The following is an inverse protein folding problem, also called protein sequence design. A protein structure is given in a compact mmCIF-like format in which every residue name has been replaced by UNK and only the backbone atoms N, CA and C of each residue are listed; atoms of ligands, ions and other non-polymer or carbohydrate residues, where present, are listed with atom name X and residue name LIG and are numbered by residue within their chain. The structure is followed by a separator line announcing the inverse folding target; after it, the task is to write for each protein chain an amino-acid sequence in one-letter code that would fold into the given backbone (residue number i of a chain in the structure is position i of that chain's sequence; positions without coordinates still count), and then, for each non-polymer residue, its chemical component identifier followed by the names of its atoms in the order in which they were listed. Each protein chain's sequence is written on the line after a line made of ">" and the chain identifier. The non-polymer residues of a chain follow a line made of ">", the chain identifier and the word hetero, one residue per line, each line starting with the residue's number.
data_IF_246189283708
#
_entry.id   IF_246189283708
#
_cell.length_a   1.000
_cell.length_b   1.000
_cell.length_c   1.000
_cell.angle_alpha   90.00
_cell.angle_beta   90.00
_cell.angle_gamma   90.00
#
_symmetry.space_group_name_H-M   'P 1'
#
loop_
_entity.id
_entity.type
_entity.pdbx_description
1 polymer ?
#
# COMPACT_ATOMS: atom_id res chain seq x y z
N UNK A 1 18.91 7.61 13.06
CA UNK A 1 19.04 6.59 13.51
C UNK A 1 19.40 5.48 11.89
N UNK A 2 20.33 4.87 11.61
CA UNK A 2 19.70 3.90 10.37
C UNK A 2 19.09 2.83 10.90
N UNK A 3 18.29 2.00 11.10
CA UNK A 3 17.69 0.47 10.86
C UNK A 3 18.71 -0.54 10.64
N UNK A 4 19.64 -0.82 11.33
CA UNK A 4 20.35 -1.92 10.88
C UNK A 4 18.79 -3.08 10.46
N UNK A 5 19.23 -3.95 9.81
CA UNK A 5 18.64 -5.31 9.28
C UNK A 5 18.13 -6.42 10.72
N UNK A 6 18.55 -6.75 11.12
CA UNK A 6 18.58 -7.02 12.59
C UNK A 6 17.55 -6.83 13.13
N UNK A 7 17.71 -5.55 13.23
CA UNK A 7 16.92 -4.23 14.62
C UNK A 7 15.64 -4.48 13.85
N UNK A 8 15.60 -4.42 12.96
CA UNK A 8 14.22 -4.19 11.59
C UNK A 8 13.31 -5.04 12.04
N UNK A 9 14.08 -6.30 11.52
CA UNK A 9 13.33 -8.11 11.74
C UNK A 9 12.83 -8.19 13.36
N UNK A 10 13.56 -7.64 13.92
CA UNK A 10 13.13 -7.75 15.48
C UNK A 10 11.56 -6.73 15.59
N UNK A 11 11.80 -5.65 14.97
CA UNK A 11 10.55 -4.57 15.34
C UNK A 11 9.63 -5.13 14.41
N UNK A 12 9.68 -5.98 13.29
CA UNK A 12 8.04 -6.76 12.62
C UNK A 12 7.80 -7.92 13.62
N UNK A 13 8.62 -8.64 13.99
CA UNK A 13 8.26 -9.93 14.64
C UNK A 13 7.53 -9.11 15.65
N UNK A 14 8.18 -8.30 16.31
CA UNK A 14 7.27 -7.73 17.76
C UNK A 14 6.11 -7.26 17.61
N UNK A 15 6.20 -6.30 16.72
CA UNK A 15 4.64 -5.61 15.69
C UNK A 15 3.54 -6.19 15.77
N UNK A 16 3.97 -7.32 14.87
CA UNK A 16 3.25 -8.29 14.31
C UNK A 16 2.43 -9.10 15.43
N UNK A 17 3.56 -9.68 16.26
CA UNK A 17 2.68 -10.37 17.67
C UNK A 17 2.09 -9.50 18.24
N UNK A 18 2.39 -8.04 18.54
CA UNK A 18 1.29 -6.97 19.24
C UNK A 18 0.10 -6.86 18.07
N UNK A 19 0.67 -6.46 16.94
CA UNK A 19 -1.13 -6.12 16.23
C UNK A 19 -1.99 -7.33 16.34
N UNK A 20 -1.44 -8.63 16.28
CA UNK A 20 -1.93 -9.98 16.23
C UNK A 20 -3.05 -9.62 17.56
N UNK A 21 -2.76 -9.98 18.48
CA UNK A 21 -3.43 -9.41 19.81
C UNK A 21 -4.72 -8.59 19.74
N UNK A 22 -4.20 -7.61 18.88
CA UNK A 22 -4.94 -5.86 18.89
C UNK A 22 -6.13 -5.33 17.88
N UNK A 23 -6.57 -6.72 17.01
CA UNK A 23 -6.98 -6.89 15.60
C UNK A 23 -8.71 -6.81 16.75
N UNK A 24 -9.07 -6.07 15.67
CA UNK A 24 -10.83 -6.34 16.39
C UNK A 24 -11.33 -7.63 16.44
N UNK A 25 -10.99 -8.78 15.35
CA UNK A 25 -11.22 -9.81 14.98
C UNK A 25 -10.10 -10.67 14.81
N UNK A 26 -10.98 -12.34 15.43
CA UNK A 26 -10.04 -13.23 14.75
C UNK A 26 -9.80 -12.93 13.39
N UNK A 27 -10.24 -12.90 12.71
CA UNK A 27 -10.46 -13.04 11.26
C UNK A 27 -8.52 -12.08 10.50
N UNK A 28 -8.45 -12.49 9.81
CA UNK A 28 -6.79 -12.40 9.13
C UNK A 28 -7.44 -11.45 8.22
N UNK A 29 -6.86 -9.87 8.11
CA UNK A 29 -7.40 -8.66 7.42
C UNK A 29 -7.21 -9.32 5.94
N UNK A 30 -7.85 -8.93 5.16
CA UNK A 30 -8.29 -9.77 3.61
C UNK A 30 -7.24 -8.31 2.65
N UNK A 31 -7.77 -7.48 2.69
CA UNK A 31 -6.60 -6.23 2.37
C UNK A 31 -5.74 -5.19 3.45
N UNK A 32 -4.91 -5.20 2.51
CA UNK A 32 -4.22 -3.63 3.13
C UNK A 32 -4.57 -2.76 2.23
N UNK A 33 -4.50 -1.69 2.68
CA UNK A 33 -5.44 -0.06 2.10
C UNK A 33 -4.16 0.82 2.59
N UNK A 34 -2.79 1.77 1.36
CA UNK A 34 -1.99 2.51 2.09
C UNK A 34 -2.43 4.03 1.17
N UNK A 35 -2.54 4.83 1.99
CA UNK A 35 -3.27 5.94 1.21
C UNK A 35 -2.38 6.98 2.10
N UNK A 36 -2.04 8.21 1.52
CA UNK A 36 -1.40 9.37 1.29
C UNK A 36 -2.39 10.43 2.45
N UNK A 37 -1.67 11.31 2.99
CA UNK A 37 -2.41 11.90 4.06
C UNK A 37 -3.74 12.73 3.78
N UNK A 38 -3.72 12.98 2.44
CA UNK A 38 -4.57 13.71 1.84
C UNK A 38 -6.34 13.23 2.16
N UNK A 39 -5.62 11.98 2.51
CA UNK A 39 -7.46 11.06 2.65
C UNK A 39 -7.77 10.99 4.26
N UNK A 40 -9.32 11.03 4.17
CA UNK A 40 -9.85 10.95 5.48
C UNK A 40 -10.57 9.50 5.43
N UNK A 41 -9.30 8.34 6.07
CA UNK A 41 -9.60 7.17 5.88
C UNK A 41 -10.60 6.55 6.72
N UNK A 42 -10.81 7.29 8.07
CA UNK A 42 -11.68 6.57 8.99
C UNK A 42 -13.63 6.58 8.40
N UNK A 43 -13.70 7.75 7.51
CA UNK A 43 -14.94 7.53 6.61
C UNK A 43 -14.67 6.37 5.93
N UNK A 44 -14.19 5.49 5.19
CA UNK A 44 -14.20 4.18 4.79
C UNK A 44 -14.46 3.41 5.04
N UNK A 45 -14.41 2.84 6.64
CA UNK A 45 -14.92 1.82 7.17
C UNK A 45 -16.57 2.07 7.43
N UNK A 46 -16.92 0.69 7.69
CA UNK A 46 -18.54 0.34 8.06
C UNK A 46 -18.87 0.81 9.23
N UNK A 47 -17.88 1.03 10.53
CA UNK A 47 -17.87 1.75 11.34
C UNK A 47 -16.41 2.34 12.15
N UNK A 48 -16.39 2.96 12.92
CA UNK A 48 -15.34 3.17 13.25
C UNK A 48 -14.29 2.51 13.59
N UNK A 49 -12.99 2.33 12.76
CA UNK A 49 -12.01 1.64 13.10
C UNK A 49 -11.34 1.38 14.56
N UNK A 50 -10.51 0.21 14.81
CA UNK A 50 -9.70 0.85 15.70
C UNK A 50 -8.24 0.79 15.45
N UNK A 51 -8.00 1.87 16.00
CA UNK A 51 -6.57 2.99 15.84
C UNK A 51 -5.53 2.21 16.63
N UNK A 52 -4.49 1.90 15.76
CA UNK A 52 -3.44 1.65 16.35
C UNK A 52 -2.01 2.59 16.04
N UNK A 53 -1.84 2.81 17.13
CA UNK A 53 -0.38 4.12 17.03
C UNK A 53 0.71 2.97 16.51
N UNK A 54 1.27 3.45 15.26
CA UNK A 54 2.58 2.39 15.09
C UNK A 54 3.41 2.44 16.03
N UNK A 55 4.00 3.47 16.82
CA UNK A 55 5.05 3.31 17.90
C UNK A 55 5.03 2.67 18.73
N UNK A 56 3.24 2.38 18.86
CA UNK A 56 2.72 1.54 20.34
C UNK A 56 3.43 -0.40 19.64
N UNK A 57 3.34 -0.36 18.33
CA UNK A 57 3.95 -1.56 17.92
C UNK A 57 5.37 -2.46 18.32
N UNK A 58 6.21 -0.97 17.88
CA UNK A 58 7.44 -1.63 18.57
C UNK A 58 8.34 -0.21 18.83
N UNK A 59 8.57 -0.76 20.00
CA UNK A 59 9.32 0.40 20.62
C UNK A 59 10.82 0.90 20.10
N UNK A 60 11.18 0.10 19.32
CA UNK A 60 12.31 0.16 18.48
C UNK A 60 12.08 1.64 17.36
N UNK A 61 10.62 1.56 16.64
CA UNK A 61 10.03 2.97 16.07
C UNK A 61 9.98 3.92 16.79
N UNK A 62 11.27 4.64 16.09
CA UNK A 62 11.00 6.33 16.53
C UNK A 62 9.60 6.64 16.49
N UNK A 63 9.19 7.65 17.62
CA UNK A 63 8.05 8.35 17.39
C UNK A 63 8.19 9.19 16.37
N UNK A 64 8.02 9.26 15.50
CA UNK A 64 8.23 10.11 14.30
C UNK A 64 7.06 10.75 13.60
N UNK A 65 6.90 12.28 13.64
CA UNK A 65 6.12 12.82 12.87
C UNK A 65 6.12 12.69 11.65
N UNK A 66 5.64 12.56 10.65
CA UNK A 66 5.02 13.21 9.32
C UNK A 66 5.40 14.41 9.48
N UNK A 67 5.64 15.37 8.00
CA UNK A 67 5.94 16.15 7.70
C UNK A 67 4.80 17.22 8.26
N UNK A 68 3.44 16.60 8.01
CA UNK A 68 1.94 16.99 7.97
C UNK A 68 2.14 17.05 10.10
N UNK A 69 2.95 16.42 10.01
CA UNK A 69 2.47 16.69 11.98
C UNK A 69 2.18 15.40 12.35
N UNK A 70 1.37 14.72 11.40
CA UNK A 70 0.67 13.49 11.77
C UNK A 70 1.38 11.86 12.47
N UNK A 71 1.00 11.43 12.99
CA UNK A 71 1.38 10.68 13.87
C UNK A 71 0.97 9.25 12.82
N UNK A 72 1.91 7.91 12.37
CA UNK A 72 1.27 7.08 11.43
C UNK A 72 0.98 5.98 12.49
N UNK A 73 -0.39 5.69 12.00
CA UNK A 73 -1.37 4.47 12.58
C UNK A 73 -1.83 3.64 11.67
N UNK A 74 -2.07 2.44 12.72
CA UNK A 74 -2.65 1.19 11.46
C UNK A 74 -4.15 1.35 12.28
N UNK A 75 -5.01 1.52 11.09
CA UNK A 75 -6.66 1.31 11.17
C UNK A 75 -6.86 -0.21 10.99
N UNK A 76 -7.54 -0.41 11.39
CA UNK A 76 -8.34 -1.90 11.35
C UNK A 76 -9.44 -1.84 11.59
N UNK A 77 -10.80 -2.51 10.67
CA UNK A 77 -11.77 -2.79 10.77
C UNK A 77 -12.40 -2.91 9.72
N UNK A 78 -13.77 -2.77 8.87
CA UNK A 78 -14.63 -3.84 7.56
C UNK A 78 -14.85 -2.61 6.92
N UNK A 79 -15.05 -2.90 5.60
CA UNK A 79 -15.66 -1.95 4.74
C UNK A 79 -16.28 -3.03 3.78
N UNK A 80 -17.30 -3.01 3.46
CA UNK A 80 -18.48 -3.85 3.22
C UNK A 80 -18.59 -5.17 3.63
N UNK A 81 -18.18 -5.28 5.01
CA UNK A 81 -18.06 -6.50 5.82
C UNK A 81 -16.53 -7.32 5.60
N UNK A 82 -15.85 -6.42 4.52
CA UNK A 82 -14.56 -7.60 4.09
C UNK A 82 -13.15 -6.94 5.14
N UNK A 83 -12.62 -7.88 6.01
CA UNK A 83 -11.77 -7.29 7.20
C UNK A 83 -10.48 -6.32 6.11
N UNK A 84 -10.32 -5.47 6.78
CA UNK A 84 -9.42 -4.43 6.30
C UNK A 84 -8.11 -4.11 7.21
N UNK A 85 -6.87 -3.63 6.70
CA UNK A 85 -5.92 -3.07 7.48
C UNK A 85 -5.49 -2.18 6.36
N UNK A 86 -5.32 -0.46 7.52
CA UNK A 86 -4.87 0.50 6.32
C UNK A 86 -4.26 1.18 7.26
N UNK A 87 -2.85 2.01 6.78
CA UNK A 87 -2.37 2.71 6.71
C UNK A 87 -2.37 4.58 7.29
N UNK A 88 -2.67 4.47 7.97
CA UNK A 88 -3.22 6.25 8.06
C UNK A 88 -2.08 7.25 8.37
N UNK A 89 -1.55 8.54 7.88
CA UNK A 89 -0.57 9.52 7.85
C UNK A 89 0.91 8.75 7.44
N UNK A 90 0.72 8.24 6.83
CA UNK A 90 2.10 7.43 5.97
C UNK A 90 3.68 8.63 5.87
N UNK A 91 4.26 7.34 6.71
CA UNK A 91 5.48 8.02 6.54
C UNK A 91 6.32 8.24 5.24
N UNK A 92 6.74 9.07 4.87
CA UNK A 92 7.67 8.98 3.41
C UNK A 92 8.92 8.97 3.43
N UNK A 93 9.78 8.91 2.68
CA UNK A 93 11.03 8.93 2.50
C UNK A 93 11.68 10.22 2.97
N UNK A 94 11.02 11.27 2.53
CA UNK A 94 11.46 12.76 2.10
C UNK A 94 11.19 13.35 4.42
N UNK A 95 10.61 12.11 5.19
CA UNK A 95 10.21 12.79 6.23
C UNK A 95 11.58 12.54 6.81
N UNK A 96 12.45 11.80 6.27
CA UNK A 96 14.03 11.75 7.03
C UNK A 96 14.24 10.86 8.07
N UNK A 97 13.38 9.66 8.25
CA UNK A 97 13.30 8.82 8.62
C UNK A 97 14.03 7.22 8.13
N UNK A 98 14.42 7.82 6.59
CA UNK A 98 14.73 6.47 6.02
C UNK A 98 13.70 5.66 5.22
N UNK A 99 14.11 4.53 4.47
CA UNK A 99 13.26 3.95 3.62
C UNK A 99 12.46 3.04 4.27
N UNK A 100 13.16 2.04 5.27
CA UNK A 100 12.41 0.69 6.13
C UNK A 100 11.50 1.47 6.99
N UNK A 101 11.69 2.77 7.53
CA UNK A 101 10.38 3.17 8.02
C UNK A 101 9.60 3.70 7.92
N UNK A 102 9.53 4.14 6.34
CA UNK A 102 8.71 4.35 5.81
C UNK A 102 8.00 3.29 5.17
N UNK A 103 8.46 2.13 4.81
CA UNK A 103 7.88 1.22 4.92
C UNK A 103 7.33 -0.19 5.34
N UNK A 104 7.60 0.17 6.93
CA UNK A 104 7.12 -0.26 7.63
C UNK A 104 5.95 -1.13 7.89
N UNK A 105 4.60 0.01 7.54
CA UNK A 105 3.55 -0.72 7.70
C UNK A 105 3.01 -1.43 6.63
N UNK A 106 3.85 -1.12 5.08
CA UNK A 106 3.90 -2.43 4.37
C UNK A 106 4.03 -3.52 4.43
N UNK A 107 4.96 -3.80 4.80
CA UNK A 107 6.06 -5.13 5.44
C UNK A 107 5.30 -5.52 6.58
N UNK A 108 4.66 -5.18 7.59
CA UNK A 108 3.87 -5.27 8.85
C UNK A 108 2.77 -6.10 8.44
N UNK A 109 2.25 -5.44 7.20
CA UNK A 109 0.82 -6.03 6.78
C UNK A 109 0.94 -7.08 5.85
N UNK A 110 2.33 -7.20 4.78
CA UNK A 110 2.72 -9.00 4.29
C UNK A 110 2.84 -9.73 4.90
N UNK A 111 3.65 -9.63 6.53
CA UNK A 111 4.07 -10.90 7.49
C UNK A 111 2.81 -10.76 8.07
N UNK A 112 2.16 -10.07 8.29
CA UNK A 112 0.18 -10.66 8.84
C UNK A 112 -0.03 -11.30 8.36
N UNK A 113 -0.03 -11.84 6.56
CA UNK A 113 -0.20 -12.87 6.16
C UNK A 113 -1.38 -11.94 4.95
N UNK A 114 -1.08 -10.91 4.94
CA UNK A 114 -2.37 -9.99 4.22
C UNK A 114 -1.76 -9.54 2.54
N UNK A 115 -2.92 -10.65 2.15
CA UNK A 115 -2.41 -10.65 0.30
C UNK A 115 -2.56 -9.81 -0.42
N UNK A 116 -3.46 -9.33 -0.46
CA UNK A 116 -4.48 -8.06 -1.56
C UNK A 116 -3.50 -6.50 -1.23
N UNK A 117 -2.90 -5.71 -1.74
CA UNK A 117 -2.32 -4.62 -1.72
C UNK A 117 -2.95 -3.77 -2.09
N UNK A 118 -3.58 -2.58 -1.97
CA UNK A 118 -4.26 -1.57 -2.44
C UNK A 118 -3.03 -0.40 -2.37
N UNK A 119 -2.73 0.28 -2.93
CA UNK A 119 -1.99 1.95 -2.67
C UNK A 119 -3.15 2.91 -3.56
N UNK A 120 -2.75 4.09 -2.72
CA UNK A 120 -3.40 5.13 -3.25
C UNK A 120 -2.71 6.30 -3.13
N UNK A 121 -2.29 6.61 -4.44
CA UNK A 121 -0.98 8.38 -3.91
C UNK A 121 -2.25 9.37 -5.33
N UNK A 122 -1.48 10.82 -4.37
CA UNK A 122 -1.85 11.62 -5.50
C UNK A 122 -0.27 12.10 -6.08
N UNK A 123 -0.18 12.29 -7.41
CA UNK A 123 0.84 12.70 -7.89
C UNK A 123 0.57 13.63 -9.14
N UNK A 124 1.68 14.16 -9.51
CA UNK A 124 1.69 14.76 -10.64
C UNK A 124 1.24 14.39 -12.45
N UNK A 125 0.00 14.66 -13.07
CA UNK A 125 0.05 14.55 -14.48
C UNK A 125 0.59 15.28 -15.12
N UNK A 126 1.67 14.46 -15.80
CA UNK A 126 2.36 14.90 -16.86
C UNK A 126 1.73 14.29 -18.39
N UNK A 127 0.39 14.50 -18.60
CA UNK A 127 -0.34 14.33 -19.96
C UNK A 127 -1.65 15.21 -19.67
N UNK A 128 -2.27 15.17 -20.58
CA UNK A 128 -3.06 15.67 -21.08
C UNK A 128 -4.67 14.84 -20.71
N UNK A 129 -4.45 13.39 -20.60
CA UNK A 129 -5.63 12.60 -20.79
C UNK A 129 -5.81 12.81 -19.12
N UNK A 130 -5.07 12.86 -17.96
CA UNK A 130 -5.22 12.90 -16.72
C UNK A 130 -4.90 14.47 -16.15
N UNK A 131 -6.44 15.20 -16.21
CA UNK A 131 -6.49 15.90 -15.74
C UNK A 131 -6.68 16.15 -14.49
N UNK A 132 -6.38 17.42 -13.75
CA UNK A 132 -6.41 17.18 -11.68
C UNK A 132 -8.18 16.42 -11.62
N UNK A 133 -7.70 15.89 -10.58
CA UNK A 133 -9.07 15.26 -10.07
C UNK A 133 -9.55 13.99 -11.27
N UNK A 134 -8.63 13.11 -12.15
CA UNK A 134 -8.60 12.04 -12.49
C UNK A 134 -7.58 11.07 -11.98
N UNK A 135 -8.74 10.18 -12.22
CA UNK A 135 -8.13 8.81 -11.13
C UNK A 135 -6.90 7.73 -12.37
N UNK A 136 -5.83 7.17 -12.39
CA UNK A 136 -5.11 6.30 -13.31
C UNK A 136 -5.18 5.25 -11.88
N UNK A 137 -5.24 4.10 -13.19
CA UNK A 137 -4.64 2.30 -12.83
C UNK A 137 -3.47 2.35 -13.30
N UNK A 138 -2.76 2.15 -11.97
CA UNK A 138 -1.00 1.68 -12.39
C UNK A 138 -1.06 0.35 -13.18
N UNK A 139 0.10 0.38 -14.22
CA UNK A 139 0.01 -0.57 -15.11
C UNK A 139 1.45 -0.89 -15.14
N UNK A 140 2.22 0.16 -15.01
CA UNK A 140 4.07 -0.19 -15.03
C UNK A 140 4.69 1.23 -13.88
N UNK A 141 5.95 0.68 -13.82
CA UNK A 141 6.36 2.09 -13.35
C UNK A 141 7.88 2.29 -13.69
N UNK A 142 8.42 3.57 -13.29
CA UNK A 142 10.24 3.85 -13.48
C UNK A 142 10.18 4.04 -12.10
N UNK A 143 11.35 3.72 -11.73
CA UNK A 143 12.18 4.14 -10.19
C UNK A 143 13.48 4.69 -10.35
N UNK A 144 13.61 5.71 -10.07
CA UNK A 144 14.97 6.93 -10.48
C UNK A 144 15.39 7.15 -8.94
N UNK A 145 14.88 5.77 -7.80
CA UNK A 145 15.60 6.11 -6.70
C UNK A 145 17.13 4.90 -6.46
N UNK A 146 17.95 6.19 -6.06
CA UNK A 146 19.66 5.50 -5.37
C UNK A 146 19.86 4.11 -5.10
N UNK A 147 18.62 3.61 -4.45
CA UNK A 147 18.73 2.31 -3.68
C UNK A 147 17.35 1.14 -3.97
N UNK A 148 17.56 0.17 -3.48
CA UNK A 148 15.96 -0.54 -4.07
C UNK A 148 15.87 -0.56 -1.89
N UNK A 149 13.98 -0.91 -2.29
CA UNK A 149 13.34 -1.03 -1.43
C UNK A 149 13.55 -2.62 -0.54
N UNK A 150 14.76 -3.36 -0.89
CA UNK A 150 14.53 -4.67 -0.88
C UNK A 150 16.04 -5.04 0.18
N UNK A 151 16.92 -3.72 -0.06
CA UNK A 151 18.53 -2.90 0.44
C UNK A 151 18.22 -4.00 2.34
N UNK A 152 18.81 -5.40 2.36
CA UNK A 152 18.82 -5.11 3.92
C UNK A 152 17.71 -6.60 4.19
N UNK A 153 16.77 -6.41 3.32
CA UNK A 153 15.54 -7.61 3.77
C UNK A 153 15.79 -8.72 2.60
N UNK A 154 17.19 -9.33 2.19
CA UNK A 154 17.53 -10.51 1.91
C UNK A 154 16.78 -11.55 2.76
N UNK A 155 16.84 -11.36 4.01
CA UNK A 155 16.74 -13.17 5.23
C UNK A 155 15.06 -12.86 4.95
N UNK A 156 13.99 -12.15 4.48
CA UNK A 156 12.89 -11.78 4.20
C UNK A 156 12.15 -12.15 3.33
N UNK A 157 13.02 -12.15 2.14
CA UNK A 157 13.08 -12.36 0.73
C UNK A 157 12.47 -14.18 0.10
N UNK A 158 11.86 -14.64 -0.28
CA UNK A 158 11.90 -16.02 -1.31
C UNK A 158 13.48 -16.19 -2.00
N UNK A 159 13.34 -15.13 -2.92
CA UNK A 159 15.07 -15.49 -3.45
C UNK A 159 14.95 -14.06 -3.68
N UNK A 160 16.33 -14.06 -3.92
CA UNK A 160 17.27 -12.59 -3.83
C UNK A 160 17.16 -12.19 -5.63
N UNK A 161 16.98 -10.78 -5.82
CA UNK A 161 16.41 -10.34 -7.04
C UNK A 161 14.88 -11.04 -7.60
N UNK A 162 13.99 -10.24 -6.99
CA UNK A 162 12.37 -11.06 -7.22
C UNK A 162 11.94 -10.64 -8.77
N UNK A 163 11.68 -11.26 -9.51
CA UNK A 163 11.04 -10.89 -10.73
C UNK A 163 10.40 -9.49 -11.11
N UNK A 164 10.31 -8.84 -11.42
CA UNK A 164 9.52 -7.56 -11.25
C UNK A 164 8.95 -6.94 -12.59
N UNK A 165 8.65 -7.91 -14.00
CA UNK A 165 8.14 -7.63 -15.06
C UNK A 165 6.48 -7.93 -14.41
N UNK A 166 5.91 -8.46 -13.38
CA UNK A 166 4.69 -8.66 -13.46
C UNK A 166 4.11 -8.06 -11.68
N UNK A 167 4.67 -7.29 -11.66
CA UNK A 167 4.96 -6.80 -9.64
C UNK A 167 3.33 -5.91 -9.69
N UNK A 168 2.71 -5.57 -10.46
CA UNK A 168 1.25 -5.26 -10.90
C UNK A 168 0.44 -6.41 -11.41
N UNK A 169 -0.44 -6.30 -10.29
CA UNK A 169 -1.51 -7.77 -10.45
C UNK A 169 -2.43 -7.39 -11.81
N UNK A 170 -2.76 -8.11 -12.57
CA UNK A 170 -3.51 -7.58 -13.80
C UNK A 170 -4.77 -8.48 -13.80
N UNK A 171 -4.80 -9.69 -12.73
CA UNK A 171 -6.73 -9.65 -12.28
C UNK A 171 -7.07 -9.05 -11.65
N UNK A 172 -6.41 -8.55 -10.06
CA UNK A 172 -6.93 -7.61 -9.02
C UNK A 172 -7.23 -6.34 -10.11
N UNK A 173 -6.32 -5.73 -10.69
CA UNK A 173 -6.41 -4.55 -11.23
C UNK A 173 -7.95 -4.47 -11.93
N UNK A 174 -8.26 -5.43 -12.69
CA UNK A 174 -9.30 -6.04 -13.76
C UNK A 174 -10.70 -5.94 -12.78
N UNK A 175 -10.31 -6.30 -11.60
CA UNK A 175 -11.67 -6.46 -10.93
C UNK A 175 -12.02 -5.32 -10.16
N UNK A 176 -10.80 -4.38 -10.00
CA UNK A 176 -11.09 -3.33 -9.52
C UNK A 176 -11.72 -1.95 -10.59
N UNK A 177 -11.01 -2.05 -11.54
CA UNK A 177 -11.71 -1.48 -12.81
C UNK A 177 -13.63 -1.87 -13.05
N UNK A 178 -13.81 -2.95 -12.62
CA UNK A 178 -15.25 -3.71 -12.85
C UNK A 178 -16.38 -2.48 -11.96
N UNK A 179 -15.42 -1.41 -10.91
CA UNK A 179 -16.19 -1.03 -10.17
C UNK A 179 -15.78 0.59 -10.85
N UNK A 180 -15.55 0.87 -12.23
CA UNK A 180 -15.51 2.10 -12.48
C UNK A 180 -15.88 3.00 -12.75
N UNK A 181 -17.44 2.80 -12.17
CA UNK A 181 -18.77 3.79 -12.04
C UNK A 181 -18.19 4.61 -10.68
N UNK A 182 -18.15 4.11 -9.73
CA UNK A 182 -18.31 4.81 -8.74
C UNK A 182 -16.84 5.53 -8.42
N UNK A 183 -16.06 5.93 -9.20
CA UNK A 183 -14.60 6.90 -9.51
C UNK A 183 -14.85 7.67 -9.90
N UNK A 184 -16.47 8.00 -10.53
CA UNK A 184 -16.72 9.05 -11.42
C UNK A 184 -16.53 9.05 -12.55
N UNK A 185 -15.38 9.00 -13.17
CA UNK A 185 -14.80 8.75 -14.52
C UNK A 185 -14.29 7.18 -14.44
N UNK A 186 -13.94 6.08 -15.16
CA UNK A 186 -13.19 5.07 -15.07
C UNK A 186 -11.65 5.38 -15.02
N UNK A 187 -10.93 5.09 -13.84
CA UNK A 187 -9.80 4.97 -13.89
C UNK A 187 -8.88 4.69 -15.11
N UNK A 188 -7.82 4.63 -15.74
CA UNK A 188 -7.21 4.49 -16.91
C UNK A 188 -5.59 4.24 -16.94
N UNK A 189 -5.01 3.01 -17.58
CA UNK A 189 -4.30 2.44 -17.13
C UNK A 189 -2.82 3.74 -17.02
N UNK A 190 -1.96 3.50 -16.38
CA UNK A 190 -0.84 4.72 -16.83
C UNK A 190 0.39 4.28 -16.37
N UNK A 191 1.09 4.75 -16.51
CA UNK A 191 2.61 4.42 -15.88
C UNK A 191 3.31 5.74 -14.72
N UNK A 192 3.63 5.02 -13.72
CA UNK A 192 4.69 6.23 -12.93
C UNK A 192 5.95 6.07 -12.62
N UNK A 193 5.96 7.08 -13.18
CA UNK A 193 7.61 7.19 -12.27
C UNK A 193 7.69 7.65 -11.07
N UNK A 194 8.49 7.27 -9.99
CA UNK A 194 8.78 7.35 -8.81
C UNK A 194 10.42 8.07 -9.03
N UNK A 195 10.42 9.26 -8.41
CA UNK A 195 11.27 9.96 -7.79
C UNK A 195 11.87 10.02 -6.37
N UNK A 196 13.13 10.56 -6.32
CA UNK A 196 13.57 10.66 -5.21
C UNK A 196 12.86 12.62 -4.61
N UNK A 197 12.51 12.71 -3.14
CA UNK A 197 11.88 13.83 -3.52
C UNK A 197 11.92 14.50 -1.98
N UNK A 198 12.26 15.70 -1.87
CA UNK A 198 11.76 16.68 -1.19
C UNK A 198 11.35 18.01 -1.61
N UNK A 199 11.19 17.49 -3.04
CA UNK A 199 11.29 18.76 -3.71
C UNK A 199 9.90 18.69 -4.89
N UNK A 200 9.09 20.16 -5.19
CA UNK A 200 8.06 19.48 -6.37
C UNK A 200 9.61 19.81 -7.76
N UNK A 201 8.67 18.50 -8.98
CA UNK A 201 10.13 18.53 -9.87
C UNK A 201 10.38 20.10 -10.40
N UNK A 202 10.98 20.39 -11.40
CA UNK A 202 11.17 21.33 -12.03
C UNK A 202 10.56 20.88 -13.73
N UNK A 203 10.35 22.00 -14.38
CA UNK A 203 9.59 21.46 -15.44
C UNK A 203 10.49 20.90 -16.42
N UNK A 204 11.93 20.89 -16.33
CA UNK A 204 12.79 19.86 -17.20
C UNK A 204 12.85 17.94 -16.54
N UNK A 205 12.53 18.42 -15.59
CA UNK A 205 12.65 17.16 -15.10
C UNK A 205 11.10 16.37 -14.99
N UNK A 206 9.76 16.82 -15.14
CA UNK A 206 8.56 16.56 -15.62
C UNK A 206 9.09 16.60 -17.21
N UNK A 207 9.44 16.66 -17.64
CA UNK A 207 9.86 16.59 -19.50
C UNK A 207 10.77 15.61 -19.83
N UNK A 208 11.51 15.57 -18.73
CA UNK A 208 11.82 13.94 -18.64
C UNK A 208 11.59 12.52 -18.48
N UNK A 209 10.84 12.95 -17.57
CA UNK A 209 9.77 11.54 -17.03
C UNK A 209 8.91 11.74 -17.88
N UNK A 210 8.17 12.40 -19.13
CA UNK A 210 7.39 12.37 -19.85
C UNK A 210 8.15 11.89 -21.21
N UNK A 211 8.98 11.88 -20.90
CA UNK A 211 9.78 11.29 -22.66
C UNK A 211 10.41 9.67 -22.27
N UNK A 212 10.51 9.31 -21.09
CA UNK A 212 10.91 8.26 -20.81
C UNK A 212 9.06 7.45 -20.65
N UNK A 213 7.77 7.70 -21.13
CA UNK A 213 7.03 7.31 -21.14
C UNK A 213 6.07 7.64 -19.98
N UNK A 214 6.33 7.92 -19.17
CA UNK A 214 5.11 8.48 -17.87
C UNK A 214 4.14 9.31 -17.68
N UNK A 215 2.97 8.88 -17.32
CA UNK A 215 1.98 9.93 -17.50
C UNK A 215 1.78 10.24 -15.75
N UNK A 216 2.59 10.18 -14.81
CA UNK A 216 2.41 10.72 -13.72
C UNK A 216 3.97 10.65 -12.76
N UNK A 217 3.58 11.49 -12.35
CA UNK A 217 5.50 11.80 -11.65
C UNK A 217 5.13 11.86 -10.13
N UNK A 218 5.44 11.00 -9.57
CA UNK A 218 5.23 11.49 -7.94
C UNK A 218 6.92 10.87 -7.10
N UNK A 219 6.55 10.67 -5.79
CA UNK A 219 7.75 9.76 -5.02
C UNK A 219 7.60 8.21 -4.57
N UNK A 220 6.82 8.35 -3.33
CA UNK A 220 7.19 6.69 -2.80
C UNK A 220 6.76 5.32 -2.94
N UNK A 221 5.74 5.43 -4.05
CA UNK A 221 4.52 4.60 -4.26
C UNK A 221 5.70 3.43 -5.14
N UNK A 222 6.43 3.87 -5.95
CA UNK A 222 7.08 2.86 -6.22
C UNK A 222 7.94 1.59 -5.48
N UNK A 223 8.24 2.29 -4.15
CA UNK A 223 8.93 1.71 -3.31
C UNK A 223 8.01 1.11 -2.46
N UNK A 224 6.46 1.09 -2.10
CA UNK A 224 6.10 0.19 -1.54
C UNK A 224 5.29 -1.13 -2.64
N UNK A 225 4.97 -0.76 -3.87
CA UNK A 225 4.38 -1.56 -5.05
C UNK A 225 5.84 -2.80 -5.12
N UNK A 226 7.21 -2.13 -5.28
CA UNK A 226 8.27 -2.84 -5.42
C UNK A 226 8.16 -3.98 -3.77
N UNK A 227 8.04 -3.82 -2.71
CA UNK A 227 8.11 -3.78 -1.38
C UNK A 227 7.31 -5.44 -2.01
N UNK A 228 6.26 -4.87 -1.72
CA UNK A 228 5.01 -6.08 -1.72
C UNK A 228 4.63 -7.01 -2.33
N UNK A 229 5.38 -6.50 -4.13
CA UNK A 229 5.16 -8.02 -5.00
C UNK A 229 6.63 -8.76 -4.23
N UNK A 230 7.94 -8.46 -4.09
CA UNK A 230 8.91 -9.28 -2.98
C UNK A 230 8.87 -10.34 -2.21
N UNK A 231 7.08 -9.86 -1.21
CA UNK A 231 6.98 -10.01 -0.10
C UNK A 231 6.06 -11.30 -0.88
N UNK A 232 5.87 -11.58 -1.79
CA UNK A 232 4.41 -12.19 -2.83
C UNK A 232 2.75 -11.27 -2.41
N UNK A 233 2.84 -10.58 -2.22
CA UNK A 233 1.23 -9.97 -2.24
C UNK A 233 0.97 -9.30 -3.98
N UNK A 234 -0.43 -9.91 -3.89
CA UNK A 234 -1.00 -9.12 -5.41
C UNK A 234 -1.23 -7.53 -5.12
N UNK A 235 -0.27 -6.97 -5.59
CA UNK A 235 -0.45 -5.16 -5.53
C UNK A 235 -1.38 -4.83 -6.52
N UNK A 236 -2.23 -3.49 -6.64
CA UNK A 236 -2.88 -2.67 -7.38
C UNK A 236 -2.51 -1.25 -6.70
N UNK A 237 -2.28 -0.11 -7.43
CA UNK A 237 -2.47 1.17 -7.33
C UNK A 237 -3.07 1.95 -7.91
N UNK A 238 -3.60 2.77 -7.66
CA UNK A 238 -4.53 3.73 -7.85
C UNK A 238 -3.87 4.92 -7.49
N UNK A 239 -3.61 6.21 -9.07
CA UNK A 239 -3.30 6.96 -8.75
C UNK A 239 -3.85 8.46 -9.20
N UNK A 240 -3.79 9.68 -8.04
CA UNK A 240 -4.93 10.73 -8.39
C UNK A 240 -4.06 11.43 -9.12
N UNK A 241 -4.78 12.26 -10.32
CA UNK A 241 -3.83 13.10 -10.68
C UNK A 241 -4.29 14.47 -9.82
N UNK A 242 -3.06 14.73 -8.61
CA UNK A 242 -3.40 15.89 -7.84
C UNK A 242 -3.25 17.64 -8.50
N UNK A 243 -2.34 17.70 -9.78
CA UNK A 243 -1.97 18.63 -9.95
C UNK A 243 -1.75 18.15 -11.44
N UNK A 244 -1.84 18.79 -12.75
CA UNK A 244 -1.19 18.88 -13.85
C UNK A 244 0.10 19.57 -14.47
N UNK A 245 0.90 19.06 -14.98
CA UNK A 245 2.37 19.48 -15.13
C UNK A 245 2.48 19.38 -16.67
N UNK A 246 2.12 20.05 -17.86
CA UNK A 246 2.24 19.36 -18.94
C UNK A 246 3.77 19.99 -19.65
N UNK A 247 4.45 19.19 -20.24
CA UNK A 247 6.02 19.77 -21.07
C UNK A 247 5.69 21.01 -21.62
N UNK A 248 6.38 21.66 -21.02
CA UNK A 248 6.26 23.12 -22.23
C UNK A 248 5.31 24.35 -21.72
N UNK A 249 4.27 23.93 -20.83
CA UNK A 249 3.59 24.89 -19.74
C UNK A 249 3.71 24.85 -18.87
N UNK A 250 5.15 25.74 -18.44
CA UNK A 250 5.53 25.80 -16.87
C UNK A 250 4.63 26.82 -16.40
N UNK A 251 3.87 25.65 -15.08
CA UNK A 251 3.20 25.89 -14.01
C UNK A 251 3.75 25.83 -12.17
N UNK A 252 3.85 26.89 -11.54
CA UNK A 252 3.81 27.00 -10.39
C UNK A 252 3.02 26.25 -9.37
N UNK A 253 2.98 25.33 -8.86
CA UNK A 253 2.25 24.95 -7.86
C UNK A 253 2.29 24.41 -6.56
N UNK A 254 1.76 24.07 -5.61
CA UNK A 254 2.05 23.73 -4.24
C UNK A 254 1.28 22.16 -3.44
N UNK A 255 1.70 21.83 -2.92
CA UNK A 255 1.79 20.33 -2.10
C UNK A 255 0.10 20.91 -1.49
N UNK A 256 0.03 21.85 -0.95
CA UNK A 256 -1.39 22.01 -0.73
C UNK A 256 -2.64 21.75 -1.79
N UNK A 257 -2.57 22.53 -3.16
CA UNK A 257 -3.03 22.39 -4.17
C UNK A 257 -3.24 21.00 -4.55
N UNK A 258 -1.99 19.99 -4.55
CA UNK A 258 -2.48 18.53 -4.45
C UNK A 258 -3.41 17.93 -3.33
N UNK A 259 -3.31 18.33 -2.45
CA UNK A 259 -4.05 17.99 -1.01
C UNK A 259 -5.36 18.23 -1.15
N UNK A 260 -5.49 19.73 -1.85
CA UNK A 260 -6.79 20.16 -1.35
C UNK A 260 -7.20 19.18 -2.53
N UNK A 261 -6.96 18.96 -4.08
CA UNK A 261 -7.86 17.75 -4.83
C UNK A 261 -7.95 16.61 -4.56
N UNK A 262 -7.22 16.12 -3.67
CA UNK A 262 -7.10 14.27 -2.66
C UNK A 262 -8.25 14.95 -2.19
N UNK A 263 -8.54 15.81 -1.40
CA UNK A 263 -9.51 15.75 -0.11
C UNK A 263 -10.96 15.58 -1.17
N UNK A 264 -11.34 16.79 -2.01
CA UNK A 264 -12.06 17.11 -3.09
C UNK A 264 -12.84 15.79 -3.77
N UNK A 265 -11.75 14.81 -3.92
CA UNK A 265 -11.90 13.46 -4.46
C UNK A 265 -12.00 12.86 -3.50
N UNK A 266 -12.35 12.76 -2.22
CA UNK A 266 -12.38 11.70 -1.47
C UNK A 266 -13.70 10.67 -1.31
N UNK A 267 -14.67 11.59 -1.71
CA UNK A 267 -15.98 11.11 -2.02
C UNK A 267 -16.18 9.99 -3.17
N UNK A 268 -15.80 10.30 -3.94
CA UNK A 268 -15.28 9.40 -5.28
C UNK A 268 -14.71 8.02 -4.51
N UNK A 269 -13.26 8.71 -4.24
CA UNK A 269 -12.84 7.37 -4.18
C UNK A 269 -13.13 6.22 -3.31
N UNK A 270 -13.78 6.90 -2.36
CA UNK A 270 -14.56 5.85 -0.93
C UNK A 270 -15.99 5.15 -1.90
N UNK A 271 -16.41 5.77 -2.67
CA UNK A 271 -17.22 5.17 -3.27
C UNK A 271 -16.85 3.96 -4.20
N UNK A 272 -15.96 4.43 -4.96
CA UNK A 272 -14.86 3.32 -5.88
C UNK A 272 -14.34 2.44 -5.48
N UNK A 273 -13.91 2.65 -3.64
CA UNK A 273 -13.41 1.39 -3.13
C UNK A 273 -13.38 0.61 -2.25
N UNK A 274 -14.72 0.97 -2.01
CA UNK A 274 -15.88 0.45 -1.01
C UNK A 274 -16.12 -0.62 -2.45
N UNK A 275 -16.25 -0.51 -3.43
CA UNK A 275 -16.98 -1.18 -5.12
C UNK A 275 -15.63 -2.58 -5.00
N UNK A 276 -14.73 -1.74 -5.36
CA UNK A 276 -13.37 -2.07 -5.89
C UNK A 276 -13.52 -3.73 -4.47
N UNK A 277 -13.22 -3.23 -3.64
CA UNK A 277 -13.44 -4.37 -2.24
C UNK A 277 -13.74 -5.10 -2.69
N UNK A 278 -15.41 -4.99 -2.63
CA UNK A 278 -16.58 -6.06 -2.84
C UNK A 278 -16.03 -6.71 -4.00
N UNK A 279 -15.38 -6.71 -5.47
CA UNK A 279 -15.39 -7.18 -6.47
C UNK A 279 -14.17 -7.74 -6.16
N UNK A 280 -13.03 -7.49 -5.93
CA UNK A 280 -11.85 -8.41 -5.54
C UNK A 280 -12.45 -9.63 -4.36
N UNK A 281 -13.20 -9.22 -3.80
CA UNK A 281 -13.49 -10.37 -2.47
C UNK A 281 -14.08 -11.54 -3.28
N UNK A 282 -14.90 -11.22 -4.08
CA UNK A 282 -16.52 -12.07 -4.93
C UNK A 282 -15.27 -12.34 -5.93
N UNK A 283 -14.38 -11.94 -6.64
CA UNK A 283 -13.52 -13.01 -7.44
C UNK A 283 -12.74 -13.62 -6.79
N UNK A 284 -12.52 -13.15 -5.68
CA UNK A 284 -11.14 -14.36 -4.86
C UNK A 284 -12.10 -16.01 -4.74
N UNK A 285 -13.44 -15.54 -3.88
CA UNK A 285 -14.02 -16.33 -3.08
C UNK A 285 -14.30 -17.76 -4.63
N UNK A 286 -14.75 -16.93 -5.63
CA UNK A 286 -15.06 -17.96 -7.18
C UNK A 286 -13.58 -18.91 -7.66
N UNK A 287 -12.52 -18.13 -7.23
CA UNK A 287 -11.01 -19.08 -7.49
C UNK A 287 -11.06 -19.81 -6.34
N UNK A 288 -11.32 -19.97 -5.09
CA UNK A 288 -11.19 -20.75 -4.01
C UNK A 288 -12.36 -21.80 -4.04
N UNK A 289 -13.56 -21.70 -4.90
CA UNK A 289 -13.73 -23.22 -5.04
C UNK A 289 -13.69 -24.07 -6.33
N UNK A 290 -12.51 -23.58 -6.84
CA UNK A 290 -11.44 -23.88 -8.03
C UNK A 290 -10.12 -24.71 -7.49
N UNK A 291 -9.40 -24.08 -7.08
CA UNK A 291 -8.38 -24.75 -6.50
C UNK A 291 -8.27 -25.45 -5.48
N UNK A 292 -7.24 -26.78 -5.69
CA UNK A 292 -7.00 -27.19 -4.24
C UNK A 292 -6.79 -27.07 -3.25
N UNK A 293 -6.65 -27.53 -1.68
CA UNK A 293 -6.18 -26.93 -0.52
C UNK A 293 -4.70 -26.03 -0.46
N UNK A 294 -4.26 -25.00 0.09
CA UNK A 294 -3.59 -23.82 0.30
C UNK A 294 -2.62 -24.67 1.26
N UNK A 295 -2.46 -26.11 0.96
CA UNK A 295 -1.75 -26.34 2.02
C UNK A 295 -0.04 -25.86 2.32
N UNK A 296 0.43 -25.58 1.31
CA UNK A 296 1.90 -24.64 1.06
C UNK A 296 1.81 -23.48 1.39
N UNK A 297 1.22 -22.41 1.45
CA UNK A 297 1.40 -20.85 1.26
C UNK A 297 1.81 -20.39 2.37
N UNK A 298 1.12 -20.95 3.80
CA UNK A 298 1.63 -20.18 5.34
C UNK A 298 2.53 -21.05 5.73
N UNK A 299 3.15 -22.03 5.39
CA UNK A 299 4.65 -22.67 5.63
C UNK A 299 5.72 -22.12 5.23
N UNK A 300 5.55 -21.84 3.61
CA UNK A 300 6.39 -20.76 2.81
C UNK A 300 6.69 -19.51 3.60
N UNK A 301 5.38 -18.54 4.25
CA UNK A 301 5.26 -17.62 4.83
C UNK A 301 6.55 -17.67 6.23
N UNK A 302 6.12 -18.91 6.70
CA UNK A 302 6.40 -19.14 8.15
C UNK A 302 8.57 -19.83 7.75
N UNK A 303 8.74 -20.00 6.73
CA UNK A 303 9.68 -20.44 6.71
C UNK A 303 10.50 -19.42 6.23
N UNK A 304 10.13 -17.94 5.33
CA UNK A 304 11.09 -17.29 4.82
C UNK A 304 11.04 -16.02 6.10
N UNK A 305 10.25 -15.51 7.24
CA UNK A 305 10.37 -15.22 8.27
C UNK A 305 11.13 -16.20 9.39
N UNK A 306 12.50 -16.47 9.29
CA UNK A 306 13.52 -16.95 10.48
C UNK A 306 13.02 -16.42 11.58
N UNK A 307 11.63 -16.04 12.12
CA UNK A 307 11.14 -15.24 13.33
C UNK A 307 11.56 -16.63 14.35
N UNK A 308 12.78 -16.48 15.16
CA UNK A 308 13.22 -17.28 16.25
C UNK A 308 12.42 -18.07 17.02
N UNK A 309 12.11 -19.25 17.32
CA UNK A 309 10.72 -20.55 16.98
C UNK A 309 10.03 -19.96 18.57
N UNK A 310 10.99 -19.36 19.61
CA UNK A 310 10.69 -18.97 20.92
C UNK A 310 10.14 -17.53 21.25
N UNK A 311 9.27 -16.78 20.84
CA UNK A 311 8.67 -15.70 20.81
C UNK A 311 7.32 -15.35 19.97
N UNK A 312 7.07 -16.28 19.41
CA UNK A 312 5.98 -15.84 18.69
C UNK A 312 4.54 -16.94 18.99
N UNK A 313 3.88 -17.19 19.85
CA UNK A 313 3.13 -18.05 20.27
C UNK A 313 1.81 -17.08 20.17
N UNK A 314 1.43 -16.01 20.06
CA UNK A 314 0.36 -15.14 19.73
C UNK A 314 0.32 -15.08 17.84
N UNK A 315 1.32 -14.56 17.67
CA UNK A 315 1.26 -14.62 15.84
C UNK A 315 0.99 -16.29 15.74
N UNK A 316 2.09 -17.18 15.50
CA UNK A 316 1.47 -18.34 15.14
C UNK A 316 0.20 -18.82 15.25
N UNK A 317 -0.15 -18.42 16.64
CA UNK A 317 -2.11 -19.17 16.82
C UNK A 317 -3.15 -17.85 15.40
N UNK A 318 -2.53 -16.86 15.51
CA UNK A 318 -2.94 -16.13 14.44
C UNK A 318 -3.21 -16.60 13.05
N UNK A 319 -2.00 -16.65 12.73
CA UNK A 319 -1.80 -17.55 11.25
C UNK A 319 -2.30 -18.85 10.89
N UNK A 320 -2.47 -19.35 12.04
CA UNK A 320 -3.01 -20.84 12.08
C UNK A 320 -4.84 -20.46 11.63
N UNK A 321 -5.21 -19.60 12.25
CA UNK A 321 -7.07 -19.65 12.31
C UNK A 321 -7.30 -19.55 10.81
N UNK A 322 -8.24 -20.58 10.65
CA UNK A 322 -9.05 -20.71 9.15
C UNK A 322 -10.06 -19.40 9.04
N UNK A 323 -10.00 -19.06 8.10
CA UNK A 323 -11.79 -18.10 8.04
C UNK A 323 -12.67 -19.37 8.47
N UNK A 324 -13.57 -18.65 9.05
CA UNK A 324 -15.02 -19.48 9.53
C UNK A 324 -15.71 -19.71 8.35
N UNK A 325 -15.59 -21.10 8.16
CA UNK A 325 -16.37 -21.92 7.21
C UNK A 325 -17.62 -21.34 7.85
N UNK A 326 -18.36 -20.91 6.54
CA UNK A 326 -19.54 -19.96 6.90
C UNK A 326 -20.84 -21.67 6.93
N UNK A 327 -21.33 -21.71 7.71
CA UNK A 327 -22.55 -22.81 8.09
C UNK A 327 -23.79 -22.58 7.05
N UNK A 328 -24.04 -23.64 6.53
CA UNK A 328 -25.59 -23.58 5.27
C UNK A 328 -26.76 -23.28 6.15
N UNK A 329 -27.37 -22.04 6.02
CA UNK A 329 -28.40 -21.75 6.37
C UNK A 329 -29.85 -22.71 5.44
#
# INVERSE_FOLDING_TARGET
>A
MSFDTSTYNEALADAASILACRLPSAERPFFYLHLGAEYDLAGFFDAPPAEIPLHELSPSLPRARTLDGEETRLLAGRIEGVPVLASAGARRVADGHGALAALFPTALASIMGVKNHIFLDTAISLVSEFKAGRWGMLADYVSDFAFSPLEGLHGMLDKPFPDLAHTIDQSQNSEILNAKADFGEPPRLCIYHGIPGFHLPTSAEAARSRAIGADFLGHDLVLHVILSHALGCHVSALVLAGVQLLPGFPRSFTRDEMRETGLFCSGQLRQGLRRAILEVRRASEGYAENILPESDADEVLCRNIKLSATRSSPLKAFLRREPPTQEPT
#
